data_IF_329090795937
#
_entry.id   IF_329090795937
#
_cell.length_a   1.000
_cell.length_b   1.000
_cell.length_c   1.000
_cell.angle_alpha   90.00
_cell.angle_beta   90.00
_cell.angle_gamma   90.00
#
_symmetry.space_group_name_H-M   'P 1'
#
loop_
_entity.id
_entity.type
_entity.pdbx_description
1 polymer ?
#
# COMPACT_ATOMS: atom_id res chain seq x y z
N UNK A 1 13.45 13.91 -0.88
CA UNK A 1 12.47 12.70 -1.59
C UNK A 1 10.94 13.14 -1.88
N UNK A 2 10.33 12.98 -2.93
CA UNK A 2 8.72 13.30 -2.85
C UNK A 2 8.08 11.50 -2.76
N UNK A 3 7.09 12.04 -2.16
CA UNK A 3 6.92 11.07 -0.61
C UNK A 3 5.42 10.60 -1.96
N UNK A 4 5.52 8.84 -1.68
CA UNK A 4 4.83 8.34 -2.77
C UNK A 4 3.16 7.85 -2.34
N UNK A 5 2.44 9.45 -1.42
CA UNK A 5 1.04 9.15 -1.11
C UNK A 5 0.68 8.92 -1.88
N UNK A 6 -0.63 7.94 -1.62
CA UNK A 6 -1.76 7.94 -2.92
C UNK A 6 -3.05 7.29 -2.04
N UNK A 7 -3.90 7.79 -2.82
CA UNK A 7 -5.27 7.43 -2.43
C UNK A 7 -5.60 5.94 -3.32
N UNK A 8 -6.79 5.05 -3.07
CA UNK A 8 -6.47 3.49 -3.45
C UNK A 8 -6.43 3.87 -5.36
N UNK A 9 -7.74 5.06 -6.00
CA UNK A 9 -7.60 5.45 -6.97
C UNK A 9 -6.24 5.86 -7.94
N UNK A 10 -6.06 6.75 -6.88
CA UNK A 10 -4.36 6.94 -7.34
C UNK A 10 -2.91 6.14 -7.75
N UNK A 11 -3.12 5.11 -6.58
CA UNK A 11 -2.58 3.30 -6.68
C UNK A 11 -3.32 2.75 -7.89
N UNK A 12 -4.14 2.62 -8.12
CA UNK A 12 -4.50 2.27 -9.46
C UNK A 12 -3.71 2.70 -10.55
N UNK A 13 -4.43 3.92 -10.89
CA UNK A 13 -3.54 4.75 -11.92
C UNK A 13 -2.30 4.82 -12.17
N UNK A 14 -1.50 5.03 -10.78
CA UNK A 14 -0.31 5.23 -10.89
C UNK A 14 0.61 3.66 -11.40
N UNK A 15 -0.21 2.84 -11.02
CA UNK A 15 0.40 1.06 -11.11
C UNK A 15 0.05 1.14 -12.46
N UNK A 16 -1.35 1.21 -12.98
CA UNK A 16 -1.89 1.17 -14.37
C UNK A 16 -0.15 1.65 -15.25
N UNK A 17 -0.13 2.97 -15.19
CA UNK A 17 1.40 3.59 -15.60
C UNK A 17 2.23 3.32 -15.49
N UNK A 18 3.02 2.29 -14.70
CA UNK A 18 4.53 1.82 -14.13
C UNK A 18 4.71 2.71 -13.42
N UNK A 19 4.54 3.62 -12.36
CA UNK A 19 4.61 4.43 -11.51
C UNK A 19 4.85 3.87 -10.21
N UNK A 20 4.32 2.96 -10.07
CA UNK A 20 4.45 1.75 -8.91
C UNK A 20 5.07 0.82 -8.83
N UNK A 21 6.39 0.37 -8.18
CA UNK A 21 7.41 -0.91 -8.35
C UNK A 21 6.90 -2.07 -7.36
N UNK A 22 6.20 -1.32 -5.91
CA UNK A 22 6.21 -2.49 -5.05
C UNK A 22 5.40 -1.70 -3.93
N UNK A 23 4.88 -2.54 -2.89
CA UNK A 23 3.99 -2.58 -1.75
C UNK A 23 4.56 -3.35 -1.11
N UNK A 24 4.60 -2.74 0.37
CA UNK A 24 4.85 -3.64 1.52
C UNK A 24 3.97 -3.33 2.62
N UNK A 25 3.24 -4.75 3.50
CA UNK A 25 2.42 -4.44 4.79
C UNK A 25 3.26 -3.97 5.45
N UNK A 26 2.74 -3.40 6.61
CA UNK A 26 3.71 -3.14 7.73
C UNK A 26 2.26 -3.29 8.40
N UNK A 27 2.75 -3.96 9.96
CA UNK A 27 1.85 -3.78 11.26
C UNK A 27 2.37 -2.47 11.77
N UNK A 28 1.05 -1.79 11.92
CA UNK A 28 1.39 -0.43 12.81
C UNK A 28 1.21 -0.54 14.13
N UNK A 29 2.52 -0.10 14.98
CA UNK A 29 2.76 -0.76 16.14
C UNK A 29 1.61 -0.20 17.35
N UNK A 30 0.75 0.48 17.11
CA UNK A 30 -0.24 1.14 18.46
C UNK A 30 -1.31 0.05 18.56
N UNK A 31 -1.55 -0.37 17.62
CA UNK A 31 -3.25 -1.71 17.45
C UNK A 31 -2.35 -3.22 16.83
N UNK A 32 -2.75 -3.95 17.59
CA UNK A 32 -2.43 -5.15 18.15
C UNK A 32 -2.54 -5.94 16.76
N UNK A 33 -4.12 -5.34 15.79
CA UNK A 33 -3.73 -6.26 14.38
C UNK A 33 -4.13 -5.12 12.74
N UNK A 34 -3.93 -3.61 13.18
CA UNK A 34 -3.96 -3.29 12.27
C UNK A 34 -2.78 -3.24 11.36
N UNK A 35 -3.29 -3.03 10.04
CA UNK A 35 -1.63 -3.37 8.71
C UNK A 35 -2.49 -1.82 7.86
N UNK A 36 -1.19 -1.08 7.80
CA UNK A 36 -0.94 -0.16 6.48
C UNK A 36 -0.29 -0.59 5.40
N UNK A 37 -0.46 0.07 4.44
CA UNK A 37 0.20 -0.64 2.82
C UNK A 37 1.28 0.69 2.94
N UNK A 38 2.44 0.61 2.59
CA UNK A 38 3.43 1.17 2.00
C UNK A 38 3.58 0.89 0.52
N UNK A 39 3.62 2.20 -0.49
CA UNK A 39 3.99 1.97 -1.71
C UNK A 39 5.29 2.22 -1.98
N UNK A 40 5.90 1.91 -2.94
CA UNK A 40 7.22 2.13 -3.73
C UNK A 40 7.15 2.21 -5.38
N UNK A 41 7.78 3.52 -5.36
CA UNK A 41 7.42 3.92 -6.87
C UNK A 41 8.78 3.58 -7.82
N UNK A 42 9.09 4.17 -8.52
CA UNK A 42 10.18 3.48 -9.78
C UNK A 42 11.56 4.52 -9.54
N UNK A 43 11.40 5.59 -9.10
CA UNK A 43 12.36 6.53 -8.52
C UNK A 43 12.77 6.65 -7.08
N UNK A 44 12.62 5.05 -6.47
CA UNK A 44 12.83 5.16 -4.89
C UNK A 44 12.04 5.88 -4.32
N UNK A 45 11.24 6.56 -5.12
CA UNK A 45 9.90 7.09 -3.73
C UNK A 45 9.36 6.02 -2.83
N UNK A 46 8.75 6.36 -2.08
CA UNK A 46 8.34 5.34 -1.10
C UNK A 46 7.24 6.29 0.01
N UNK A 47 5.94 5.95 0.11
CA UNK A 47 4.71 6.37 0.61
C UNK A 47 3.61 5.34 0.84
N UNK A 48 2.68 6.05 1.47
CA UNK A 48 1.37 5.37 2.16
C UNK A 48 0.54 5.19 1.11
N UNK A 49 -0.23 3.79 1.12
CA UNK A 49 -1.40 4.20 1.01
C UNK A 49 -2.61 4.54 1.93
N UNK A 50 -3.35 5.70 1.25
CA UNK A 50 -4.05 6.79 2.28
C UNK A 50 -5.63 6.82 2.05
N UNK A 51 -6.07 6.92 3.08
CA UNK A 51 -7.73 7.06 3.19
C UNK A 51 -8.08 8.12 1.97
N UNK A 52 -8.92 8.23 1.44
CA UNK A 52 -9.77 9.86 0.75
C UNK A 52 -10.37 10.54 1.61
N UNK A 53 -10.86 9.99 2.60
CA UNK A 53 -11.75 11.13 3.80
C UNK A 53 -10.61 11.96 4.71
N UNK A 54 -9.91 11.12 4.92
CA UNK A 54 -8.99 11.48 6.40
C UNK A 54 -7.67 11.93 5.60
N UNK A 55 -7.10 11.55 4.87
CA UNK A 55 -6.08 11.46 4.36
C UNK A 55 -4.35 11.10 5.05
N UNK A 56 -4.90 10.20 5.97
CA UNK A 56 -4.02 9.57 6.76
C UNK A 56 -3.85 8.45 6.02
N UNK A 57 -2.68 7.37 6.42
CA UNK A 57 -2.51 6.01 6.07
C UNK A 57 -4.08 4.99 6.69
N UNK A 58 -4.41 4.72 5.45
CA UNK A 58 -5.32 3.43 5.66
C UNK A 58 -4.88 2.41 6.26
N UNK A 59 -5.67 1.94 7.87
CA UNK A 59 -5.51 1.06 8.29
C UNK A 59 -6.82 -0.36 8.15
N UNK A 60 -6.22 -1.19 7.81
CA UNK A 60 -6.88 -2.50 7.42
C UNK A 60 -6.74 -3.43 8.68
N UNK A 61 -8.07 -3.65 9.51
CA UNK A 61 -8.16 -4.59 10.64
C UNK A 61 -7.34 -5.92 10.52
N UNK A 62 -6.97 -6.96 9.38
CA UNK A 62 -6.65 -7.64 8.83
C UNK A 62 -5.91 -8.00 7.77
N UNK A 63 -4.96 -8.71 8.06
CA UNK A 63 -3.89 -8.78 6.67
C UNK A 63 -4.78 -9.41 5.04
N UNK A 64 -5.68 -9.66 5.08
CA UNK A 64 -6.40 -10.80 3.90
C UNK A 64 -7.00 -9.08 3.56
N UNK A 65 -7.88 -8.16 4.28
CA UNK A 65 -8.02 -7.11 3.74
C UNK A 65 -7.15 -6.19 2.75
N UNK A 66 -6.06 -6.36 3.29
CA UNK A 66 -4.90 -5.37 3.20
C UNK A 66 -4.28 -6.06 1.65
N UNK A 67 -4.03 -7.78 1.99
CA UNK A 67 -3.94 -8.15 0.57
C UNK A 67 -4.84 -7.73 -0.49
N UNK A 68 -6.32 -7.72 -0.27
CA UNK A 68 -7.76 -7.72 -1.22
C UNK A 68 -7.02 -6.36 -1.68
N UNK A 69 -6.49 -5.42 -1.13
CA UNK A 69 -6.42 -3.98 -1.58
C UNK A 69 -5.44 -4.02 -2.51
N UNK A 70 -4.35 -4.45 -1.95
CA UNK A 70 -3.01 -4.83 -3.41
C UNK A 70 -3.35 -4.99 -4.55
N UNK A 71 -4.43 -6.40 -4.32
CA UNK A 71 -5.11 -7.21 -5.63
C UNK A 71 -5.87 -5.89 -6.29
N UNK A 72 -6.33 -5.08 -5.57
CA UNK A 72 -7.72 -4.31 -6.44
C UNK A 72 -6.48 -2.91 -7.16
N UNK A 73 -5.03 -2.37 -6.39
CA UNK A 73 -4.33 -1.82 -7.05
C UNK A 73 -3.82 -2.95 -8.26
N UNK A 74 -3.65 -3.73 -8.93
CA UNK A 74 -3.07 -4.66 -9.54
C UNK A 74 -1.92 -5.68 -9.52
N UNK A 75 -1.79 -5.26 -7.75
CA UNK A 75 -0.20 -6.01 -7.63
C UNK A 75 -0.63 -7.48 -7.44
N UNK A 76 -0.30 -8.24 -8.33
CA UNK A 76 -0.17 -10.21 -8.36
C UNK A 76 0.47 -10.61 -6.96
N UNK A 77 0.68 -11.77 -6.01
CA UNK A 77 0.95 -12.20 -4.92
C UNK A 77 0.86 -13.48 -5.22
N UNK A 78 1.64 -14.36 -5.36
CA UNK A 78 1.70 -16.21 -5.04
C UNK A 78 1.77 -16.51 -3.67
N UNK A 79 2.81 -15.58 -3.17
CA UNK A 79 3.84 -15.91 -1.89
C UNK A 79 4.06 -15.03 -0.77
N UNK A 80 4.19 -15.24 0.38
CA UNK A 80 4.40 -14.38 1.21
C UNK A 80 6.10 -14.69 1.58
N UNK A 81 6.47 -13.50 1.47
CA UNK A 81 8.37 -13.79 2.23
C UNK A 81 8.40 -13.63 3.20
N UNK A 82 8.63 -14.73 4.58
CA UNK A 82 8.85 -14.13 5.62
C UNK A 82 10.46 -13.75 5.63
N UNK A 83 11.14 -12.62 6.17
CA UNK A 83 12.55 -12.77 6.19
C UNK A 83 13.55 -13.20 6.95
#
# INVERSE_FOLDING_TARGET
>A
MIECNRTMEQAKRDFAAGRLTGAMLIRVPMTASDWAIRLSGVKGDAGMLLDVQTLEPHCFASVDKAVTALDQIGFSFSQLKVA
#
